data_IF_647607485663
#
_entry.id   IF_647607485663
#
_cell.length_a   1.000
_cell.length_b   1.000
_cell.length_c   1.000
_cell.angle_alpha   90.00
_cell.angle_beta   90.00
_cell.angle_gamma   90.00
#
_symmetry.space_group_name_H-M   'P 1'
#
loop_
_entity.id
_entity.type
_entity.pdbx_description
1 polymer ?
#
# COMPACT_ATOMS: atom_id res chain seq x y z
N UNK A 1 -20.23 23.68 4.27
CA UNK A 1 -19.39 22.30 3.51
C UNK A 1 -17.80 21.89 3.51
N UNK A 2 -17.34 23.20 4.49
CA UNK A 2 -15.64 22.69 3.76
C UNK A 2 -14.98 22.27 4.32
N UNK A 3 -15.63 21.00 4.72
CA UNK A 3 -14.48 20.06 6.05
C UNK A 3 -14.53 18.88 5.43
N UNK A 4 -15.12 18.60 4.14
CA UNK A 4 -14.77 17.10 3.48
C UNK A 4 -13.40 17.42 2.51
N UNK A 5 -12.82 18.43 2.07
CA UNK A 5 -12.07 18.58 1.25
C UNK A 5 -10.80 18.52 1.62
N UNK A 6 -10.36 19.22 3.21
CA UNK A 6 -9.45 19.11 4.17
C UNK A 6 -9.17 18.07 4.52
N UNK A 7 -10.60 17.37 5.37
CA UNK A 7 -10.40 15.84 5.31
C UNK A 7 -9.89 14.86 4.17
N UNK A 8 -10.65 14.89 2.98
CA UNK A 8 -9.94 14.36 2.01
C UNK A 8 -8.64 14.22 1.58
N UNK A 9 -8.06 15.70 1.53
CA UNK A 9 -6.20 15.31 1.30
C UNK A 9 -5.40 14.81 2.81
N UNK A 10 -6.47 15.16 3.95
CA UNK A 10 -5.42 14.21 5.64
C UNK A 10 -5.57 13.16 5.25
N UNK A 11 -6.78 12.58 4.60
CA UNK A 11 -6.97 11.60 4.70
C UNK A 11 -6.88 10.42 3.96
N UNK A 12 -6.53 11.25 2.68
CA UNK A 12 -5.83 10.58 1.45
C UNK A 12 -3.83 9.77 2.63
N UNK A 13 -3.44 10.73 3.04
CA UNK A 13 -1.97 10.31 3.59
C UNK A 13 -2.15 9.39 4.52
N UNK A 14 -3.56 9.45 5.30
CA UNK A 14 -3.72 8.50 6.55
C UNK A 14 -3.94 6.95 5.71
N UNK A 15 -5.21 6.86 4.91
CA UNK A 15 -5.40 6.07 3.70
C UNK A 15 -4.82 4.88 3.67
N UNK A 16 -3.33 5.56 2.98
CA UNK A 16 -2.33 5.15 2.40
C UNK A 16 -1.16 4.46 3.49
N UNK A 17 -1.40 4.92 4.34
CA UNK A 17 -0.44 4.46 5.36
C UNK A 17 -1.14 3.13 6.00
N UNK A 18 -2.40 3.01 6.11
CA UNK A 18 -3.32 2.20 6.83
C UNK A 18 -3.21 1.19 5.75
N UNK A 19 -3.32 1.31 4.62
CA UNK A 19 -3.49 0.51 3.31
C UNK A 19 -1.66 -0.64 3.10
N UNK A 20 -0.93 0.36 2.98
CA UNK A 20 0.58 -0.01 3.73
C UNK A 20 0.95 -0.98 4.46
N UNK A 21 0.40 -0.61 5.64
CA UNK A 21 0.29 -1.56 7.12
C UNK A 21 -1.09 -3.13 6.41
N UNK A 22 -2.01 -2.54 6.08
CA UNK A 22 -2.95 -3.91 5.85
C UNK A 22 -1.96 -4.77 4.73
N UNK A 23 -1.63 -4.41 3.50
CA UNK A 23 -0.75 -5.38 2.90
C UNK A 23 0.42 -5.91 3.34
N UNK A 24 1.26 -5.24 4.59
CA UNK A 24 2.30 -6.01 5.06
C UNK A 24 1.95 -6.91 5.63
N UNK A 25 0.54 -6.75 6.73
CA UNK A 25 -0.02 -7.85 7.66
C UNK A 25 -0.10 -9.01 6.94
N UNK A 26 -1.06 -8.72 5.61
CA UNK A 26 -1.14 -9.84 4.67
C UNK A 26 0.00 -10.74 4.20
N UNK A 27 1.04 -10.21 3.80
CA UNK A 27 2.33 -10.65 3.59
C UNK A 27 2.65 -11.69 4.81
N UNK A 28 2.35 -11.22 6.17
CA UNK A 28 2.90 -11.75 7.34
C UNK A 28 1.73 -12.74 7.33
N UNK A 29 0.94 -12.59 7.28
CA UNK A 29 -0.06 -13.78 7.56
C UNK A 29 0.22 -14.69 6.49
N UNK A 30 0.33 -14.52 5.57
CA UNK A 30 0.37 -15.45 4.58
C UNK A 30 1.68 -16.07 4.56
N UNK A 31 2.70 -15.47 4.68
CA UNK A 31 4.04 -16.22 4.74
C UNK A 31 3.87 -17.20 6.20
N UNK A 32 3.40 -16.95 7.26
CA UNK A 32 2.79 -17.37 8.36
C UNK A 32 2.46 -18.49 7.96
N UNK A 33 1.18 -18.39 7.68
CA UNK A 33 0.26 -19.36 7.06
C UNK A 33 0.94 -20.83 6.06
N UNK A 34 2.32 -20.68 5.01
CA UNK A 34 2.76 -21.16 4.40
C UNK A 34 3.63 -21.87 5.39
N UNK A 35 4.52 -21.88 6.69
CA UNK A 35 5.08 -22.06 7.67
C UNK A 35 4.03 -23.10 8.23
N UNK A 36 3.31 -22.80 8.91
CA UNK A 36 2.69 -22.93 9.75
C UNK A 36 2.02 -24.50 8.88
N UNK A 37 1.45 -24.12 7.45
CA UNK A 37 0.75 -25.60 7.07
C UNK A 37 1.79 -26.53 6.53
N UNK A 38 2.85 -26.33 7.10
CA UNK A 38 4.11 -27.36 6.34
C UNK A 38 3.97 -28.79 7.13
N UNK A 39 3.12 -28.71 7.91
CA UNK A 39 3.08 -29.99 8.33
C UNK A 39 1.40 -31.08 8.44
N UNK A 40 0.69 -30.06 8.22
CA UNK A 40 -0.62 -30.30 7.79
C UNK A 40 -1.09 -30.29 6.46
N UNK A 41 -1.70 -31.34 5.61
CA UNK A 41 -1.92 -31.61 4.94
C UNK A 41 -3.26 -30.47 3.66
N UNK A 42 -3.54 -29.51 4.97
CA UNK A 42 -4.72 -28.40 4.50
C UNK A 42 -4.30 -27.89 3.43
N UNK A 43 -4.22 -27.29 2.07
CA UNK A 43 -3.99 -27.07 0.88
C UNK A 43 -4.92 -25.78 0.99
N UNK A 44 -3.96 -24.69 1.54
CA UNK A 44 -5.13 -22.79 1.07
C UNK A 44 -4.46 -22.81 -0.66
N UNK A 45 -3.39 -22.97 -0.78
CA UNK A 45 -2.77 -22.77 -2.21
C UNK A 45 -2.58 -24.45 -2.70
N UNK A 46 -2.42 -24.60 -4.03
CA UNK A 46 -3.11 -25.93 -4.70
C UNK A 46 -1.40 -26.64 -5.83
N UNK A 47 -0.62 -26.07 -4.45
CA UNK A 47 0.20 -26.67 -5.09
C UNK A 47 1.45 -27.91 -3.88
N UNK A 48 0.91 -28.77 -5.04
CA UNK A 48 1.88 -29.80 -3.69
C UNK A 48 3.54 -30.47 -3.53
N UNK A 49 4.09 -29.40 -2.56
CA UNK A 49 5.15 -28.96 -2.79
C UNK A 49 5.42 -29.78 -0.97
N UNK A 50 5.76 -31.07 -1.08
CA UNK A 50 6.59 -32.62 -0.15
C UNK A 50 7.15 -31.98 1.35
N UNK A 51 6.37 -31.72 2.07
CA UNK A 51 6.90 -31.21 3.97
C UNK A 51 7.95 -30.44 4.09
N UNK A 52 8.85 -30.46 3.41
CA UNK A 52 10.25 -30.22 3.90
C UNK A 52 10.12 -28.44 2.70
N UNK A 53 9.69 -28.91 1.77
CA UNK A 53 10.16 -27.72 0.78
C UNK A 53 9.29 -26.52 1.07
N UNK A 54 7.99 -26.84 1.25
CA UNK A 54 7.26 -25.82 2.14
C UNK A 54 7.32 -24.80 3.11
N UNK A 55 8.72 -25.09 4.15
CA UNK A 55 9.41 -23.89 5.03
C UNK A 55 10.25 -23.25 4.31
N UNK A 56 10.92 -23.78 2.96
CA UNK A 56 11.56 -22.83 2.44
C UNK A 56 11.23 -22.18 1.42
N UNK A 57 10.10 -22.44 1.08
CA UNK A 57 9.14 -21.62 0.01
C UNK A 57 8.58 -20.54 1.57
N UNK A 58 8.05 -20.63 2.12
CA UNK A 58 7.61 -19.74 3.48
C UNK A 58 8.20 -18.50 3.32
N UNK A 59 9.88 -19.43 4.06
CA UNK A 59 10.73 -18.32 4.29
C UNK A 59 10.70 -17.43 3.03
N UNK A 60 11.07 -18.20 1.40
CA UNK A 60 11.31 -17.45 0.12
C UNK A 60 10.27 -16.14 0.00
N UNK A 61 9.31 -16.37 0.15
CA UNK A 61 7.57 -15.60 0.32
C UNK A 61 8.10 -14.33 1.15
N UNK A 62 7.82 -14.96 2.43
CA UNK A 62 8.15 -13.62 3.14
C UNK A 62 9.79 -12.73 2.69
N UNK A 63 10.46 -13.28 2.61
CA UNK A 63 11.81 -12.01 2.37
C UNK A 63 11.15 -11.33 0.56
N UNK A 64 11.09 -11.80 -0.34
CA UNK A 64 10.47 -11.77 -1.49
C UNK A 64 9.25 -10.71 -1.69
N UNK A 65 8.35 -11.58 -0.75
CA UNK A 65 6.83 -10.81 -1.05
C UNK A 65 7.07 -9.22 -0.01
N UNK A 66 8.15 -9.65 0.85
CA UNK A 66 7.95 -8.43 1.89
C UNK A 66 8.77 -7.05 0.89
N UNK A 67 9.56 -7.49 0.02
CA UNK A 67 10.70 -6.64 -0.61
C UNK A 67 9.34 -5.70 -1.83
N UNK A 68 8.62 -6.78 -2.57
CA UNK A 68 7.80 -6.93 -3.39
C UNK A 68 6.34 -5.63 -3.18
N UNK A 69 6.01 -6.21 -2.31
CA UNK A 69 4.74 -5.28 -1.11
C UNK A 69 5.51 -4.07 -1.22
N UNK A 70 6.84 -3.73 -0.37
CA UNK A 70 7.13 -2.71 -0.07
C UNK A 70 7.41 -1.50 -1.15
N UNK A 71 7.94 -2.05 -2.09
CA UNK A 71 8.06 -1.24 -3.56
C UNK A 71 6.72 -1.20 -4.65
N UNK A 72 5.83 -1.78 -4.05
CA UNK A 72 4.90 -1.85 -4.69
C UNK A 72 3.60 -0.93 -3.82
N UNK A 73 3.90 -0.65 -2.69
CA UNK A 73 3.26 0.22 -1.38
C UNK A 73 4.05 1.66 -1.82
N UNK A 74 4.95 1.86 -1.80
CA UNK A 74 5.74 2.78 -2.20
C UNK A 74 5.32 3.91 -3.36
N UNK A 75 5.19 3.09 -4.67
CA UNK A 75 4.44 3.58 -5.71
C UNK A 75 3.29 3.64 -5.84
N UNK A 76 2.29 3.52 -4.95
CA UNK A 76 1.10 3.70 -4.60
C UNK A 76 0.98 5.25 -3.58
N UNK A 77 2.04 5.27 -2.82
CA UNK A 77 1.99 6.30 -1.83
C UNK A 77 2.41 7.54 -3.03
N UNK A 78 3.22 7.29 -3.65
CA UNK A 78 3.96 8.58 -4.78
C UNK A 78 2.96 9.21 -5.33
N UNK A 79 2.01 7.82 -6.28
CA UNK A 79 1.12 8.34 -7.25
C UNK A 79 0.02 9.67 -6.42
N UNK A 80 -0.51 9.39 -5.24
CA UNK A 80 -1.67 10.10 -4.04
C UNK A 80 -0.61 11.46 -3.80
N UNK A 81 0.64 11.72 -3.76
CA UNK A 81 1.64 12.82 -3.28
C UNK A 81 0.95 13.26 -4.61
N UNK A 82 1.56 12.72 -5.60
CA UNK A 82 1.44 13.56 -7.09
C UNK A 82 0.23 14.19 -7.18
N UNK A 83 -0.56 13.45 -6.84
CA UNK A 83 -2.36 13.74 -6.69
C UNK A 83 -3.04 14.83 -6.06
N UNK A 84 -2.18 15.18 -4.96
CA UNK A 84 -2.13 16.18 -3.71
C UNK A 84 -1.55 17.40 -4.71
N UNK A 85 -0.46 17.04 -4.83
CA UNK A 85 0.48 18.07 -5.20
C UNK A 85 -0.22 19.07 -6.58
N UNK A 86 -0.25 18.30 -7.57
CA UNK A 86 -0.96 18.94 -8.78
C UNK A 86 -2.23 19.83 -8.06
N UNK A 87 -3.18 19.33 -7.59
CA UNK A 87 -4.57 20.31 -6.79
C UNK A 87 -3.99 21.48 -6.36
N UNK A 88 -3.33 21.65 -5.62
CA UNK A 88 -2.90 23.00 -5.11
C UNK A 88 -2.01 23.93 -5.78
N UNK A 89 -1.33 23.18 -7.24
CA UNK A 89 -1.15 24.09 -8.03
C UNK A 89 -2.05 24.47 -8.90
N UNK A 90 -3.34 24.00 -8.68
CA UNK A 90 -4.43 24.77 -9.43
C UNK A 90 -4.81 25.68 -8.39
N UNK A 91 -4.96 25.54 -7.17
CA UNK A 91 -6.15 26.17 -6.66
C UNK A 91 -4.51 27.66 -6.34
N UNK A 92 -3.47 27.49 -6.29
CA UNK A 92 -2.24 28.85 -6.21
C UNK A 92 -2.42 29.45 -7.61
N UNK A 93 -2.78 28.70 -8.66
CA UNK A 93 -2.74 29.58 -10.09
C UNK A 93 -3.92 30.30 -10.27
N UNK A 94 -5.34 29.62 -9.91
CA UNK A 94 -6.74 30.48 -9.43
C UNK A 94 -6.52 31.88 -8.76
N UNK A 95 -5.68 31.44 -7.32
CA UNK A 95 -5.12 32.31 -6.85
C UNK A 95 -4.63 33.71 -7.08
N UNK A 96 -3.18 33.67 -7.43
CA UNK A 96 -2.85 34.52 -8.48
C UNK A 96 -3.22 35.27 -9.80
N UNK A 97 -4.19 34.68 -10.49
CA UNK A 97 -4.67 34.89 -11.15
C UNK A 97 -5.72 36.05 -10.79
N UNK A 98 -6.87 35.41 -10.04
CA UNK A 98 -7.68 36.40 -9.03
C UNK A 98 -6.85 38.03 -8.54
N UNK A 99 -5.91 37.88 -8.06
CA UNK A 99 -4.83 38.98 -7.48
C UNK A 99 -4.53 39.98 -8.63
N UNK A 100 -4.21 39.15 -9.89
CA UNK A 100 -3.91 39.55 -10.83
C UNK A 100 -4.70 41.08 -11.53
N UNK A 101 -5.93 40.16 -11.45
CA UNK A 101 -7.24 41.27 -12.13
C UNK A 101 -7.67 42.30 -11.12
N UNK A 102 -7.45 42.30 -9.68
CA UNK A 102 -8.07 43.08 -8.62
C UNK A 102 -6.51 44.52 -8.82
N UNK A 103 -6.12 44.68 -9.88
CA UNK A 103 -4.56 46.07 -10.03
C UNK A 103 -5.27 46.39 -11.37
#
# INVERSE_FOLDING_TARGET
MKNIFFLDAVLSTKIITVMYWLMLLSVWIVGLAFILNSGSGTNIASHEVAGGQSIFIGILILVFGSILVRVMSEFWVVIFKIQQNTRRTSELLDEVANNRNTF
#
